data_IF_934689566779
#
_entry.id   IF_934689566779
#
_cell.length_a   1.000
_cell.length_b   1.000
_cell.length_c   1.000
_cell.angle_alpha   90.00
_cell.angle_beta   90.00
_cell.angle_gamma   90.00
#
_symmetry.space_group_name_H-M   'P 1'
#
loop_
_entity.id
_entity.type
_entity.pdbx_description
1 polymer ?
#
# COMPACT_ATOMS: atom_id res chain seq x y z
N UNK A 1 -0.86 -24.83 5.07
CA UNK A 1 -0.99 -25.96 5.77
C UNK A 1 -2.12 -26.76 5.77
N UNK A 2 -3.51 -26.70 5.47
CA UNK A 2 -4.47 -27.52 4.84
C UNK A 2 -4.13 -28.93 4.48
N UNK A 3 -2.93 -28.38 3.03
CA UNK A 3 -3.09 -29.89 2.24
C UNK A 3 -1.54 -29.77 1.91
N UNK A 4 -0.76 -29.00 2.60
CA UNK A 4 1.09 -29.56 2.33
C UNK A 4 1.43 -28.54 1.47
N UNK A 5 3.05 -28.81 1.67
CA UNK A 5 3.77 -27.91 0.40
C UNK A 5 3.92 -28.88 -0.71
N UNK A 6 3.87 -30.14 -0.61
CA UNK A 6 4.00 -31.13 -1.83
C UNK A 6 2.92 -30.89 -2.85
N UNK A 7 1.86 -31.02 -2.06
CA UNK A 7 0.45 -30.81 -2.74
C UNK A 7 0.38 -29.44 -3.66
N UNK A 8 0.80 -28.20 -3.25
CA UNK A 8 0.87 -26.91 -3.60
C UNK A 8 1.61 -26.77 -4.97
N UNK A 9 3.21 -27.82 -4.97
CA UNK A 9 3.68 -27.58 -5.54
C UNK A 9 3.70 -28.54 -7.15
N UNK A 10 2.76 -29.49 -6.72
CA UNK A 10 1.68 -30.17 -7.85
C UNK A 10 0.79 -29.56 -8.77
N UNK A 11 -0.12 -28.79 -7.78
CA UNK A 11 -0.97 -27.45 -8.02
C UNK A 11 -0.53 -26.52 -9.13
N UNK A 12 0.71 -26.10 -8.74
CA UNK A 12 2.00 -24.49 -9.51
C UNK A 12 2.20 -25.28 -10.55
N UNK A 13 2.48 -26.64 -10.91
CA UNK A 13 3.05 -27.19 -12.02
C UNK A 13 1.86 -27.16 -13.08
N UNK A 14 0.78 -27.89 -12.39
CA UNK A 14 -0.30 -27.97 -13.00
C UNK A 14 -0.86 -26.72 -13.38
N UNK A 15 -0.61 -25.86 -12.39
CA UNK A 15 -1.59 -24.75 -13.54
C UNK A 15 -0.73 -23.56 -14.21
N UNK A 16 0.70 -24.45 -14.59
CA UNK A 16 1.63 -23.20 -15.75
C UNK A 16 2.55 -22.25 -14.48
N UNK A 17 2.48 -22.40 -13.28
CA UNK A 17 3.01 -21.40 -12.30
C UNK A 17 4.43 -21.45 -11.82
N UNK A 18 5.12 -20.56 -12.73
CA UNK A 18 6.41 -20.62 -13.16
C UNK A 18 6.99 -19.93 -11.73
N UNK A 19 6.38 -19.27 -10.63
CA UNK A 19 6.84 -18.54 -9.67
C UNK A 19 6.42 -19.77 -8.19
N UNK A 20 7.67 -19.90 -7.79
CA UNK A 20 8.14 -20.16 -6.36
C UNK A 20 7.44 -19.87 -5.00
N UNK A 21 7.96 -18.49 -4.99
CA UNK A 21 7.38 -17.45 -3.87
C UNK A 21 6.87 -16.11 -4.26
N UNK A 22 5.54 -15.81 -3.98
CA UNK A 22 4.75 -14.61 -3.74
C UNK A 22 4.81 -13.49 -3.09
N UNK A 23 5.59 -12.18 -3.95
CA UNK A 23 5.53 -11.13 -3.42
C UNK A 23 4.76 -10.28 -3.47
N UNK A 24 4.57 -9.60 -2.40
CA UNK A 24 3.14 -8.61 -2.18
C UNK A 24 2.57 -7.62 -3.05
N UNK A 25 3.88 -7.00 -3.23
CA UNK A 25 4.41 -5.80 -3.92
C UNK A 25 4.79 -5.97 -5.63
N UNK A 26 4.64 -7.19 -6.13
CA UNK A 26 4.70 -7.53 -7.39
C UNK A 26 3.43 -8.18 -7.97
N UNK A 27 3.01 -7.51 -9.22
CA UNK A 27 1.73 -8.26 -9.76
C UNK A 27 1.57 -9.23 -10.81
N UNK A 28 0.44 -10.64 -10.60
CA UNK A 28 0.76 -11.38 -11.33
C UNK A 28 -0.41 -11.45 -11.77
N UNK A 29 -0.51 -12.13 -13.30
CA UNK A 29 -1.38 -12.51 -14.23
C UNK A 29 -3.16 -12.38 -13.79
N UNK A 30 -4.31 -11.70 -13.68
CA UNK A 30 -5.32 -11.95 -13.27
C UNK A 30 -6.04 -13.26 -13.41
N UNK A 31 -5.64 -13.96 -14.49
CA UNK A 31 -5.90 -15.36 -14.81
C UNK A 31 -5.23 -15.91 -13.84
N UNK A 32 -4.13 -16.08 -13.41
CA UNK A 32 -3.60 -16.77 -12.41
C UNK A 32 -3.98 -17.71 -11.22
N UNK A 33 -5.17 -16.87 -10.64
CA UNK A 33 -5.68 -17.43 -9.64
C UNK A 33 -6.64 -17.98 -10.32
N UNK A 34 -7.59 -17.92 -10.97
CA UNK A 34 -8.71 -18.29 -12.06
C UNK A 34 -8.31 -19.84 -12.58
N UNK A 35 -6.95 -20.31 -12.83
CA UNK A 35 -6.32 -21.35 -13.28
C UNK A 35 -5.53 -22.52 -12.28
N UNK A 36 -5.54 -21.34 -11.10
CA UNK A 36 -5.36 -22.15 -9.93
C UNK A 36 -6.50 -22.94 -9.24
N UNK A 37 -7.69 -21.94 -9.31
CA UNK A 37 -8.75 -22.80 -8.66
C UNK A 37 -9.14 -23.97 -9.71
N UNK A 38 -8.89 -23.94 -10.78
CA UNK A 38 -9.07 -24.92 -11.97
C UNK A 38 -8.32 -26.02 -11.56
N UNK A 39 -7.21 -25.86 -11.68
CA UNK A 39 -6.16 -26.94 -10.86
C UNK A 39 -6.24 -27.45 -9.57
N UNK A 40 -6.76 -26.90 -8.59
CA UNK A 40 -7.46 -27.60 -7.39
C UNK A 40 -8.54 -27.85 -7.72
N UNK A 41 -9.91 -28.08 -8.30
CA UNK A 41 -10.55 -28.94 -8.75
C UNK A 41 -10.28 -30.06 -9.56
N UNK A 42 -9.23 -29.84 -10.22
CA UNK A 42 -8.80 -31.20 -11.07
C UNK A 42 -8.04 -32.34 -10.30
N UNK A 43 -6.97 -31.87 -9.38
CA UNK A 43 -6.29 -32.34 -8.35
C UNK A 43 -6.87 -32.96 -7.49
N UNK A 44 -7.84 -32.15 -6.58
CA UNK A 44 -8.19 -32.68 -5.42
C UNK A 44 -9.46 -33.28 -5.29
N UNK A 45 -10.31 -33.17 -6.72
CA UNK A 45 -11.88 -33.42 -6.70
C UNK A 45 -13.06 -33.72 -5.39
N UNK A 46 -12.33 -32.57 -4.35
CA UNK A 46 -13.17 -32.05 -3.06
C UNK A 46 -14.13 -31.16 -3.42
N UNK A 47 -14.58 -30.53 -5.00
CA UNK A 47 -15.08 -29.29 -4.76
C UNK A 47 -14.86 -28.78 -6.86
N UNK A 48 -15.55 -27.95 -7.00
CA UNK A 48 -15.60 -27.49 -7.95
C UNK A 48 -14.54 -25.45 -7.57
N UNK A 49 -13.98 -25.64 -9.22
CA UNK A 49 -13.47 -24.12 -9.08
C UNK A 49 -14.22 -23.41 -8.38
N UNK A 50 -15.56 -22.53 -7.88
CA UNK A 50 -15.84 -21.88 -7.54
C UNK A 50 -16.01 -21.80 -5.74
N UNK A 51 -15.85 -22.92 -5.29
CA UNK A 51 -15.99 -23.72 -4.37
C UNK A 51 -14.26 -23.25 -3.98
N UNK A 52 -13.12 -23.58 -4.41
CA UNK A 52 -11.91 -23.30 -4.24
C UNK A 52 -11.71 -21.36 -4.03
N UNK A 53 -12.41 -21.00 -5.64
CA UNK A 53 -12.49 -19.34 -5.24
C UNK A 53 -12.80 -19.03 -3.69
N UNK A 54 -13.78 -19.49 -3.52
CA UNK A 54 -14.81 -19.19 -1.80
C UNK A 54 -13.69 -19.87 -0.57
N UNK A 55 -13.17 -20.65 -1.12
CA UNK A 55 -11.94 -21.28 0.16
C UNK A 55 -10.59 -19.83 -0.03
N UNK A 56 -10.09 -19.55 -1.06
CA UNK A 56 -9.30 -18.27 -1.24
C UNK A 56 -9.20 -17.33 -0.96
N UNK A 57 -10.79 -16.78 -0.83
CA UNK A 57 -11.42 -15.53 -0.30
C UNK A 57 -11.25 -16.00 1.31
N UNK A 58 -11.62 -16.73 1.43
CA UNK A 58 -11.67 -16.65 3.04
C UNK A 58 -10.07 -17.17 3.93
N UNK A 59 -9.03 -17.54 3.08
CA UNK A 59 -8.06 -17.58 2.86
C UNK A 59 -7.19 -16.00 3.38
N UNK A 60 -7.76 -15.36 2.47
CA UNK A 60 -7.16 -13.69 2.04
C UNK A 60 -7.33 -13.25 3.26
N UNK A 61 -8.62 -13.46 4.09
CA UNK A 61 -9.32 -12.28 5.04
C UNK A 61 -8.13 -13.22 6.60
N UNK A 62 -7.61 -14.15 6.41
CA UNK A 62 -7.41 -14.64 7.28
C UNK A 62 -5.90 -14.00 7.15
N UNK A 63 -5.23 -14.18 6.34
CA UNK A 63 -4.19 -13.71 5.79
C UNK A 63 -3.67 -11.74 6.10
N UNK A 64 -4.77 -11.58 5.70
CA UNK A 64 -5.05 -9.92 6.09
C UNK A 64 -4.86 -9.27 7.79
N UNK A 65 -5.58 -11.00 8.32
CA UNK A 65 -5.49 -10.27 10.14
C UNK A 65 -3.88 -10.76 10.08
N UNK A 66 -3.10 -11.58 9.85
CA UNK A 66 -1.91 -11.84 9.88
C UNK A 66 -0.93 -10.51 10.39
N UNK A 67 -1.40 -9.82 9.11
CA UNK A 67 -0.54 -8.83 8.51
C UNK A 67 -1.04 -7.69 9.64
N UNK A 68 -1.75 -7.26 10.72
CA UNK A 68 -2.39 -6.61 11.62
C UNK A 68 -3.18 -5.74 10.81
N UNK A 69 -3.44 -5.60 9.77
CA UNK A 69 -5.55 -5.07 8.67
C UNK A 69 -6.31 -5.08 9.89
N UNK A 70 -6.24 -6.19 10.50
CA UNK A 70 -7.58 -6.49 11.08
C UNK A 70 -8.06 -5.61 11.99
N UNK A 71 -7.63 -4.44 12.49
CA UNK A 71 -7.60 -3.63 13.55
C UNK A 71 -8.18 -2.57 12.54
N UNK A 72 -8.08 -1.96 11.46
CA UNK A 72 -8.37 -1.35 10.39
C UNK A 72 -9.71 -2.00 9.72
N UNK A 73 -9.88 -3.24 9.47
CA UNK A 73 -11.30 -3.48 9.38
C UNK A 73 -12.16 -3.40 10.25
N UNK A 74 -11.70 -3.82 11.61
CA UNK A 74 -12.81 -3.77 12.48
C UNK A 74 -13.21 -2.33 12.66
N UNK A 75 -12.39 -1.16 12.77
CA UNK A 75 -12.79 0.15 13.20
C UNK A 75 -13.90 1.21 12.00
N UNK A 76 -13.62 0.13 10.76
CA UNK A 76 -14.34 0.47 9.26
C UNK A 76 -16.02 0.98 9.85
N UNK A 77 -16.80 0.19 10.48
CA UNK A 77 -17.88 0.30 10.72
C UNK A 77 -18.64 -0.52 11.87
N UNK A 78 -19.53 -0.10 12.65
CA UNK A 78 -20.31 -0.60 13.69
C UNK A 78 -21.17 -1.39 12.85
N UNK A 79 -21.89 -1.61 12.13
CA UNK A 79 -22.37 -2.93 10.97
C UNK A 79 -21.82 -2.84 10.15
N UNK A 80 -22.65 -4.38 9.39
CA UNK A 80 -21.98 -5.46 8.25
C UNK A 80 -21.76 -4.34 7.31
N UNK A 81 -23.38 -3.77 7.02
CA UNK A 81 -23.86 -2.29 5.95
C UNK A 81 -23.05 -1.47 6.03
N UNK A 82 -22.67 -1.01 7.02
CA UNK A 82 -21.92 0.48 6.85
C UNK A 82 -20.96 0.23 6.93
N UNK A 83 -19.86 -1.07 7.66
CA UNK A 83 -18.93 -1.74 6.88
C UNK A 83 -18.45 -1.85 5.59
N UNK A 84 -19.58 -2.52 4.51
CA UNK A 84 -19.67 -2.83 3.29
C UNK A 84 -19.63 -1.31 2.35
N UNK A 85 -20.56 -0.10 2.93
CA UNK A 85 -20.87 1.01 2.50
C UNK A 85 -19.10 2.28 2.50
N UNK A 86 -18.48 1.66 3.55
CA UNK A 86 -17.05 2.20 3.56
C UNK A 86 -16.24 1.37 2.61
N UNK A 87 -15.97 0.18 1.96
CA UNK A 87 -15.02 -1.01 1.45
C UNK A 87 -14.31 0.38 0.28
N UNK A 88 -15.09 1.06 -0.49
CA UNK A 88 -14.55 1.89 -1.60
C UNK A 88 -13.08 3.12 -0.92
N UNK A 89 -13.76 3.57 0.31
CA UNK A 89 -13.14 4.55 0.78
C UNK A 89 -11.43 3.71 1.38
N UNK A 90 -11.80 2.57 2.30
CA UNK A 90 -10.36 2.30 2.31
C UNK A 90 -9.45 1.27 1.75
N UNK A 91 -10.50 1.07 0.22
CA UNK A 91 -9.06 0.49 -0.79
C UNK A 91 -8.50 1.71 -1.61
N UNK A 92 -8.58 2.76 -1.53
CA UNK A 92 -7.91 4.09 -1.92
C UNK A 92 -7.19 4.48 -0.80
N UNK A 93 -7.29 4.25 0.79
CA UNK A 93 -6.31 4.31 1.40
C UNK A 93 -5.45 3.24 1.50
N UNK A 94 -5.75 1.99 1.33
CA UNK A 94 -4.78 0.81 0.46
C UNK A 94 -3.94 1.39 -0.42
N UNK A 95 -4.22 2.06 -1.47
CA UNK A 95 -3.57 2.25 -2.49
C UNK A 95 -2.22 3.17 -2.12
N UNK A 96 -1.87 3.63 -0.89
CA UNK A 96 -0.74 4.65 -0.81
C UNK A 96 0.36 3.05 -0.66
N UNK A 97 -0.15 2.10 0.18
CA UNK A 97 0.83 0.77 0.78
C UNK A 97 0.94 0.00 -0.37
N UNK A 98 -0.40 -0.04 -1.80
CA UNK A 98 -0.46 -0.57 -2.92
C UNK A 98 -0.52 0.16 -4.24
N UNK A 99 0.42 1.01 -4.50
CA UNK A 99 0.23 1.92 -5.98
C UNK A 99 -1.01 1.08 -7.00
N UNK A 100 -0.49 0.41 -7.10
CA UNK A 100 -0.65 -0.63 -8.46
C UNK A 100 -2.05 -1.26 -8.34
N UNK A 101 -2.52 -1.07 -6.79
CA UNK A 101 -3.88 -1.98 -6.82
C UNK A 101 -5.41 -1.51 -7.77
N UNK A 102 -5.60 -2.55 -8.50
CA UNK A 102 -7.20 -2.22 -8.93
C UNK A 102 -8.08 -2.73 -8.13
N UNK A 103 -8.81 -1.71 -7.20
CA UNK A 103 -9.53 -2.02 -6.30
C UNK A 103 -10.78 -2.45 -6.97
N UNK A 104 -12.22 -3.45 -6.83
CA UNK A 104 -13.47 -3.06 -7.14
C UNK A 104 -13.95 -1.73 -6.22
N UNK A 105 -15.23 -1.42 -6.76
CA UNK A 105 -16.44 -0.85 -6.09
C UNK A 105 -17.32 -1.65 -5.45
N UNK A 106 -17.83 -1.49 -4.39
CA UNK A 106 -18.87 -1.76 -3.79
C UNK A 106 -19.96 -0.95 -3.38
N UNK A 107 -21.23 -1.12 -3.81
CA UNK A 107 -22.42 -0.08 -3.22
C UNK A 107 -23.99 -1.12 -3.07
N UNK A 108 -23.86 -0.93 -1.98
CA UNK A 108 -25.47 -1.48 -1.45
C UNK A 108 -26.46 -0.65 -2.08
N UNK A 109 -27.22 -1.06 -2.80
CA UNK A 109 -28.52 -0.58 -4.12
C UNK A 109 -29.80 -0.65 -2.67
N UNK A 110 -29.92 -1.62 -2.06
CA UNK A 110 -31.39 -1.85 -1.11
C UNK A 110 -30.08 -2.34 0.06
N UNK A 111 -31.55 -2.37 1.40
CA UNK A 111 -31.41 -3.10 2.83
C UNK A 111 -32.41 -2.98 3.30
N UNK A 112 -32.69 -3.83 4.18
CA UNK A 112 -33.50 -4.36 4.81
C UNK A 112 -33.64 -4.74 6.58
N UNK A 113 -35.09 -5.11 7.16
CA UNK A 113 -34.16 -6.14 8.65
C UNK A 113 -33.40 -7.33 8.23
N UNK A 114 -33.57 -7.64 7.43
CA UNK A 114 -33.10 -9.41 7.15
C UNK A 114 -31.84 -9.72 6.08
N UNK A 115 -31.53 -8.06 5.71
CA UNK A 115 -30.60 -8.52 4.64
C UNK A 115 -29.96 -7.09 3.81
N UNK A 116 -29.25 -7.68 3.11
CA UNK A 116 -29.01 -6.02 1.93
C UNK A 116 -28.43 -6.93 0.43
N UNK A 117 -28.62 -5.61 -0.47
CA UNK A 117 -28.62 -6.10 -1.97
C UNK A 117 -26.90 -5.42 -2.39
N UNK A 118 -26.12 -6.42 -2.08
CA UNK A 118 -24.93 -5.51 -2.75
C UNK A 118 -24.30 -5.38 -4.30
N UNK A 119 -24.12 -4.53 -5.04
CA UNK A 119 -23.62 -4.05 -6.32
C UNK A 119 -21.68 -3.87 -6.31
N UNK A 120 -21.32 -5.13 -6.96
CA UNK A 120 -20.06 -5.73 -6.98
C UNK A 120 -19.19 -5.21 -8.05
N UNK A 121 -18.89 -4.15 -8.21
CA UNK A 121 -18.30 -3.35 -9.71
C UNK A 121 -17.03 -3.89 -10.09
N UNK A 122 -16.12 -4.61 -10.43
CA UNK A 122 -14.84 -5.12 -11.10
C UNK A 122 -14.92 -4.55 -12.50
N UNK A 123 -13.21 -4.65 -12.77
CA UNK A 123 -12.75 -4.67 -14.13
C UNK A 123 -12.16 -6.27 -14.21
N UNK A 124 -12.15 -7.04 -13.50
CA UNK A 124 -11.69 -8.01 -13.53
C UNK A 124 -12.67 -9.28 -13.22
N UNK A 125 -12.96 -10.02 -14.27
CA UNK A 125 -13.83 -11.00 -14.46
C UNK A 125 -14.11 -12.42 -13.54
N UNK A 126 -15.00 -13.04 -13.28
CA UNK A 126 -14.45 -14.30 -12.59
C UNK A 126 -14.50 -14.55 -11.24
N UNK A 127 -14.25 -13.33 -10.45
CA UNK A 127 -13.66 -13.51 -9.01
C UNK A 127 -14.85 -13.27 -8.18
N UNK A 128 -16.27 -13.48 -8.40
CA UNK A 128 -17.66 -13.02 -7.90
C UNK A 128 -17.37 -14.07 -6.49
N UNK A 129 -16.89 -15.14 -6.49
CA UNK A 129 -17.23 -16.70 -5.72
C UNK A 129 -15.61 -15.81 -4.92
N UNK A 130 -14.74 -15.57 -5.58
CA UNK A 130 -13.51 -14.99 -4.51
C UNK A 130 -14.01 -13.98 -3.48
N UNK A 131 -14.60 -13.21 -3.76
CA UNK A 131 -15.55 -11.94 -2.60
C UNK A 131 -16.46 -12.56 -2.09
N UNK A 132 -17.25 -13.14 -2.29
CA UNK A 132 -18.06 -14.22 -1.91
C UNK A 132 -17.47 -15.22 -0.39
N UNK A 133 -16.07 -15.46 -0.63
CA UNK A 133 -15.58 -16.07 -0.08
C UNK A 133 -15.25 -15.07 1.15
N UNK A 134 -14.85 -13.75 0.76
CA UNK A 134 -14.34 -12.75 2.01
C UNK A 134 -15.61 -12.40 2.20
N UNK A 135 -16.56 -12.17 1.73
CA UNK A 135 -17.78 -11.50 2.63
C UNK A 135 -18.21 -12.62 3.87
N UNK A 136 -18.01 -14.02 3.73
CA UNK A 136 -18.74 -14.88 4.50
C UNK A 136 -17.63 -14.85 6.14
N UNK A 137 -16.09 -14.53 5.36
CA UNK A 137 -15.25 -14.70 6.49
C UNK A 137 -14.87 -13.31 7.55
N UNK A 138 -15.32 -12.23 6.37
CA UNK A 138 -15.65 -11.06 6.93
C UNK A 138 -16.85 -11.03 8.47
N UNK A 139 -17.83 -11.27 7.79
CA UNK A 139 -18.84 -11.38 8.31
C UNK A 139 -18.79 -12.37 10.06
N UNK A 140 -18.32 -13.20 9.67
CA UNK A 140 -17.80 -14.26 10.91
C UNK A 140 -16.74 -13.76 12.11
N UNK A 141 -15.83 -13.37 11.35
CA UNK A 141 -14.63 -13.40 12.39
C UNK A 141 -14.76 -11.63 12.81
N UNK A 142 -15.55 -10.78 12.34
CA UNK A 142 -15.25 -9.65 12.53
C UNK A 142 -16.92 -8.91 12.86
N UNK A 143 -18.22 -9.41 12.80
CA UNK A 143 -19.16 -9.09 13.30
C UNK A 143 -19.68 -10.37 13.93
N UNK A 144 -19.27 -11.68 13.90
CA UNK A 144 -20.32 -12.51 14.23
C UNK A 144 -21.43 -12.86 14.23
N UNK A 145 -21.38 -12.51 12.60
CA UNK A 145 -22.81 -12.80 12.19
C UNK A 145 -23.54 -13.63 11.20
N UNK A 146 -23.98 -14.85 11.33
CA UNK A 146 -24.15 -15.70 10.12
C UNK A 146 -24.68 -14.79 8.88
N UNK A 147 -24.04 -15.42 7.90
CA UNK A 147 -24.26 -14.52 6.57
C UNK A 147 -24.60 -15.91 5.37
N UNK A 148 -25.78 -15.26 4.74
CA UNK A 148 -26.32 -16.26 3.70
C UNK A 148 -25.58 -15.57 2.30
N UNK A 149 -25.25 -15.56 1.44
CA UNK A 149 -24.61 -14.63 0.00
C UNK A 149 -25.07 -15.24 -1.22
N UNK A 150 -26.33 -14.88 -1.81
CA UNK A 150 -26.52 -15.63 -2.98
C UNK A 150 -26.38 -14.62 -4.21
N UNK A 151 -25.93 -14.98 -5.75
CA UNK A 151 -26.07 -13.97 -6.95
C UNK A 151 -27.01 -14.01 -7.47
N UNK A 152 -27.55 -12.70 -7.77
CA UNK A 152 -29.07 -12.41 -7.94
C UNK A 152 -28.94 -12.19 -9.28
N UNK A 153 -28.06 -11.59 -10.34
CA UNK A 153 -27.93 -11.21 -11.42
C UNK A 153 -25.69 -10.99 -11.70
N UNK A 154 -25.67 -11.25 -12.52
CA UNK A 154 -24.37 -11.40 -13.63
C UNK A 154 -24.76 -10.20 -14.81
N UNK A 155 -23.43 -9.14 -15.16
CA UNK A 155 -23.55 -8.76 -16.15
C UNK A 155 -22.18 -8.32 -16.73
N UNK A 156 -21.79 -8.39 -17.80
CA UNK A 156 -20.55 -7.94 -17.86
C UNK A 156 -20.79 -7.00 -19.13
N UNK A 157 -20.31 -5.87 -18.94
CA UNK A 157 -20.97 -4.54 -19.62
C UNK A 157 -18.84 -3.51 -19.91
N UNK A 158 -18.57 -3.63 -21.43
CA UNK A 158 -17.73 -2.49 -21.32
C UNK A 158 -16.15 -2.53 -20.55
N UNK A 159 -15.66 -4.22 -20.57
CA UNK A 159 -14.51 -4.68 -19.72
C UNK A 159 -14.77 -4.48 -18.24
N UNK A 160 -15.99 -4.10 -17.74
CA UNK A 160 -16.48 -4.40 -16.17
C UNK A 160 -17.28 -5.49 -15.84
N UNK A 161 -16.95 -6.23 -15.01
CA UNK A 161 -18.40 -7.32 -14.28
C UNK A 161 -18.99 -6.83 -13.51
N UNK A 162 -20.26 -6.24 -13.31
CA UNK A 162 -20.92 -6.09 -12.05
C UNK A 162 -22.07 -7.48 -11.70
N UNK A 163 -21.93 -8.05 -10.83
CA UNK A 163 -22.24 -8.49 -10.12
C UNK A 163 -23.63 -8.30 -8.56
N UNK A 164 -24.46 -8.03 -8.98
CA UNK A 164 -25.71 -8.32 -8.00
C UNK A 164 -25.74 -9.21 -7.29
N UNK A 165 -25.35 -9.02 -5.63
CA UNK A 165 -25.65 -9.90 -4.27
C UNK A 165 -26.64 -9.61 -3.54
N UNK A 166 -27.54 -10.98 -3.22
CA UNK A 166 -28.26 -10.64 -2.21
C UNK A 166 -27.31 -11.55 -0.66
N UNK A 167 -27.56 -10.86 0.22
CA UNK A 167 -26.72 -10.46 1.58
C UNK A 167 -27.93 -10.93 2.33
N UNK A 168 -27.97 -12.01 2.88
CA UNK A 168 -29.20 -12.37 4.10
C UNK A 168 -28.43 -12.79 5.76
N UNK A 169 -28.75 -11.90 6.30
CA UNK A 169 -28.48 -11.49 7.99
C UNK A 169 -29.12 -10.95 8.58
N UNK A 170 -29.14 -10.63 10.20
CA UNK A 170 -29.68 -9.72 10.90
C UNK A 170 -28.81 -8.34 10.72
N UNK A 171 -30.15 -7.88 10.20
CA UNK A 171 -29.64 -5.90 9.99
C UNK A 171 -30.48 -4.90 10.65
N UNK A 172 -31.59 -5.68 11.49
CA UNK A 172 -31.90 -4.90 12.37
C UNK A 172 -31.48 -3.60 13.13
N UNK A 173 -30.43 -3.97 13.99
CA UNK A 173 -29.90 -2.80 14.36
C UNK A 173 -29.19 -1.51 13.35
N UNK A 174 -29.24 -1.98 12.22
CA UNK A 174 -28.53 -1.22 11.24
C UNK A 174 -29.82 -0.09 10.88
N UNK A 175 -30.71 -1.22 10.37
CA UNK A 175 -32.00 -0.22 10.30
C UNK A 175 -32.40 0.35 10.88
N UNK A 176 -32.48 0.21 12.47
CA UNK A 176 -32.84 0.88 13.77
C UNK A 176 -31.90 2.09 13.83
N UNK A 177 -30.67 2.37 13.72
CA UNK A 177 -29.42 3.00 13.41
C UNK A 177 -29.85 4.11 12.66
N UNK A 178 -30.03 3.67 11.16
CA UNK A 178 -31.17 4.49 10.06
C UNK A 178 -31.97 5.08 10.08
N UNK A 179 -32.68 4.82 10.66
CA UNK A 179 -34.35 5.40 10.89
C UNK A 179 -34.15 6.72 12.37
N UNK A 180 -32.78 6.13 13.26
CA UNK A 180 -32.63 7.01 14.36
C UNK A 180 -32.34 8.80 13.93
N UNK A 181 -31.86 8.40 12.94
CA UNK A 181 -30.44 9.38 12.22
C UNK A 181 -31.26 10.08 10.82
N UNK A 182 -32.43 9.18 10.28
CA UNK A 182 -33.07 10.12 9.28
C UNK A 182 -34.39 10.73 10.55
N UNK A 183 -34.96 10.20 11.77
CA UNK A 183 -35.74 10.82 12.71
C UNK A 183 -35.17 12.52 13.36
N UNK A 184 -33.67 12.37 12.78
CA UNK A 184 -32.98 13.44 13.07
C UNK A 184 -33.01 13.85 15.08
N UNK A 185 -31.84 12.77 15.54
CA UNK A 185 -31.53 12.80 16.91
C UNK A 185 -33.27 13.31 17.75
N UNK A 186 -34.47 13.10 17.72
CA UNK A 186 -35.60 14.24 18.55
C UNK A 186 -34.87 15.45 18.69
N UNK A 187 -34.38 15.98 17.88
CA UNK A 187 -34.02 17.82 17.55
C UNK A 187 -35.23 18.36 17.03
N UNK A 188 -35.58 19.19 17.92
CA UNK A 188 -36.82 20.19 17.02
C UNK A 188 -36.07 20.55 16.41
N UNK A 189 -36.86 21.16 15.11
CA UNK A 189 -35.98 21.92 13.52
C UNK A 189 -35.88 23.41 14.31
N UNK A 190 -34.63 23.40 13.67
CA UNK A 190 -34.55 24.73 13.86
C UNK A 190 -35.87 25.51 13.30
N UNK A 191 -36.19 26.98 13.39
CA UNK A 191 -36.53 27.82 12.20
C UNK A 191 -36.44 28.06 11.16
N UNK A 192 -37.04 27.51 10.49
CA UNK A 192 -36.84 27.43 8.85
C UNK A 192 -36.29 28.64 8.31
N UNK A 193 -36.14 29.76 8.59
CA UNK A 193 -35.78 30.56 8.53
C UNK A 193 -34.05 31.45 9.10
N UNK A 194 -34.10 29.95 9.82
CA UNK A 194 -32.56 30.40 10.90
C UNK A 194 -31.31 29.57 9.86
N UNK A 195 -31.14 28.87 8.84
CA UNK A 195 -30.16 28.52 8.80
C UNK A 195 -30.02 28.54 6.40
N UNK A 196 -29.56 29.52 6.48
CA UNK A 196 -29.73 29.64 4.73
C UNK A 196 -28.49 28.98 4.51
N UNK A 197 -28.15 28.53 2.90
CA UNK A 197 -27.05 27.92 2.46
C UNK A 197 -25.95 29.03 2.85
N UNK A 198 -25.80 29.73 2.63
CA UNK A 198 -24.81 31.05 2.66
C UNK A 198 -24.23 30.99 3.96
N UNK A 199 -24.82 30.84 5.22
CA UNK A 199 -24.25 30.45 6.53
C UNK A 199 -23.48 29.22 6.31
N UNK A 200 -24.09 28.08 5.23
CA UNK A 200 -23.08 26.68 5.38
C UNK A 200 -21.98 27.01 4.28
N UNK A 201 -22.18 27.89 3.62
CA UNK A 201 -20.85 28.68 2.92
C UNK A 201 -19.68 29.42 3.22
N UNK A 202 -19.98 29.76 4.34
CA UNK A 202 -19.38 30.31 5.03
C UNK A 202 -18.51 29.23 6.40
N UNK A 203 -19.14 28.45 6.54
CA UNK A 203 -18.35 27.05 7.34
C UNK A 203 -17.66 25.83 6.02
N UNK A 204 -17.99 26.11 4.70
CA UNK A 204 -17.67 25.13 3.54
C UNK A 204 -17.45 25.89 2.52
N UNK A 205 -16.09 26.78 2.31
CA UNK A 205 -16.22 28.14 1.37
C UNK A 205 -15.88 27.38 -0.35
N UNK A 206 -15.27 26.01 0.23
CA UNK A 206 -15.63 25.02 -1.42
C UNK A 206 -16.37 24.50 -1.86
N UNK A 207 -17.54 24.52 -0.80
CA UNK A 207 -19.15 23.65 -1.45
C UNK A 207 -19.29 24.07 -2.45
N UNK A 208 -20.22 23.18 -3.33
CA UNK A 208 -21.27 23.61 -4.27
C UNK A 208 -22.49 23.16 -4.48
N UNK A 209 -23.86 23.15 -5.06
CA UNK A 209 -24.63 23.03 -5.08
C UNK A 209 -24.86 22.63 -6.73
N UNK A 210 -25.79 21.22 -6.83
CA UNK A 210 -25.57 20.97 -7.50
C UNK A 210 -27.08 20.51 -8.35
N UNK A 211 -27.57 21.45 -9.52
CA UNK A 211 -29.20 20.74 -9.78
C UNK A 211 -29.66 19.32 -10.06
N UNK A 212 -30.78 19.12 -10.99
CA UNK A 212 -30.96 17.63 -11.39
C UNK A 212 -29.75 17.31 -12.47
N UNK A 213 -29.96 18.35 -13.29
CA UNK A 213 -28.91 18.34 -14.69
C UNK A 213 -27.51 18.25 -14.41
N UNK A 214 -26.94 18.43 -12.97
CA UNK A 214 -25.74 18.58 -12.65
C UNK A 214 -24.87 19.73 -13.01
N UNK A 215 -26.13 21.11 -13.32
CA UNK A 215 -25.19 22.20 -13.49
C UNK A 215 -25.18 22.63 -12.06
N UNK A 216 -24.33 23.61 -12.11
CA UNK A 216 -23.47 24.13 -10.53
C UNK A 216 -24.57 25.95 -10.39
N UNK A 217 -25.23 25.33 -9.53
CA UNK A 217 -26.61 26.12 -9.23
C UNK A 217 -26.22 27.21 -8.18
N UNK A 218 -25.28 26.80 -6.97
CA UNK A 218 -24.56 27.85 -6.41
C UNK A 218 -23.25 27.39 -5.90
N UNK A 219 -21.70 27.59 -5.59
CA UNK A 219 -20.70 27.46 -4.88
C UNK A 219 -20.46 28.84 -3.94
N UNK A 220 -19.58 28.20 -3.20
CA UNK A 220 -18.97 28.77 -2.28
C UNK A 220 -17.72 30.26 -2.81
N UNK A 221 -17.36 30.47 -1.43
CA UNK A 221 -17.02 32.14 -2.16
C UNK A 221 -15.77 32.21 -2.96
N UNK A 222 -14.72 30.80 -2.23
CA UNK A 222 -13.34 30.53 -2.73
C UNK A 222 -13.19 29.79 -4.14
N UNK A 223 -13.91 28.88 -4.61
CA UNK A 223 -14.53 28.65 -5.64
C UNK A 223 -15.10 30.01 -7.05
N UNK A 224 -15.77 30.23 -6.50
CA UNK A 224 -16.29 31.53 -7.72
C UNK A 224 -14.76 32.50 -7.38
N UNK A 225 -14.16 33.07 -5.91
CA UNK A 225 -13.10 33.69 -6.32
C UNK A 225 -11.51 32.91 -7.43
N UNK A 226 -11.47 31.46 -7.64
CA UNK A 226 -10.72 31.17 -7.84
C UNK A 226 -10.79 30.94 -9.39
N UNK A 227 -12.42 30.47 -9.92
CA UNK A 227 -12.40 29.74 -11.18
C UNK A 227 -13.34 30.77 -11.67
N UNK A 228 -13.60 31.46 -10.95
CA UNK A 228 -14.89 32.96 -11.59
C UNK A 228 -16.49 32.35 -11.26
N UNK A 229 -17.01 33.68 -11.81
CA UNK A 229 -18.65 33.15 -11.97
C UNK A 229 -19.30 32.52 -12.55
N UNK A 230 -18.58 32.36 -13.70
CA UNK A 230 -18.78 31.88 -15.10
C UNK A 230 -19.29 30.36 -14.68
N UNK A 231 -18.70 29.53 -14.15
CA UNK A 231 -19.47 28.21 -12.88
C UNK A 231 -20.97 28.17 -12.96
N UNK A 232 -21.31 29.53 -12.84
CA UNK A 232 -22.81 29.04 -12.19
C UNK A 232 -23.50 28.89 -13.53
N UNK A 233 -24.58 27.88 -13.52
CA UNK A 233 -25.43 27.87 -14.69
C UNK A 233 -24.90 26.40 -15.90
N UNK A 234 -23.11 26.34 -15.61
CA UNK A 234 -22.82 25.50 -16.44
C UNK A 234 -22.68 24.48 -16.07
N UNK A 235 -22.62 23.56 -16.79
CA UNK A 235 -22.54 21.75 -16.28
C UNK A 235 -20.99 21.65 -15.49
N UNK A 236 -21.41 21.03 -14.18
CA UNK A 236 -19.92 20.25 -14.28
C UNK A 236 -19.18 19.81 -14.27
N UNK A 237 -19.38 19.29 -15.39
CA UNK A 237 -17.95 18.32 -16.51
C UNK A 237 -17.15 18.99 -17.12
N UNK A 238 -17.73 20.83 -17.32
CA UNK A 238 -17.48 21.43 -18.50
C UNK A 238 -16.38 22.12 -17.40
N UNK A 239 -15.96 21.99 -16.70
CA UNK A 239 -15.40 22.81 -15.35
C UNK A 239 -14.05 22.01 -14.41
N UNK A 240 -14.95 20.49 -14.17
CA UNK A 240 -14.35 19.61 -13.73
C UNK A 240 -13.72 18.74 -13.97
N UNK A 241 -12.62 17.54 -13.78
CA UNK A 241 -12.15 16.32 -14.11
C UNK A 241 -12.80 15.51 -13.45
N UNK A 242 -13.46 14.33 -13.11
CA UNK A 242 -13.68 13.62 -12.02
C UNK A 242 -12.38 12.64 -11.62
N UNK A 243 -11.31 12.98 -11.17
CA UNK A 243 -10.63 11.89 -11.03
C UNK A 243 -10.75 10.28 -10.25
N UNK A 244 -11.98 10.26 -9.44
CA UNK A 244 -12.65 9.67 -8.44
C UNK A 244 -13.73 10.24 -8.01
N UNK A 245 -15.01 9.13 -7.90
CA UNK A 245 -14.77 7.71 -9.17
C UNK A 245 -14.39 7.80 -10.65
N UNK A 246 -13.86 6.63 -10.85
CA UNK A 246 -13.51 6.55 -12.27
C UNK A 246 -15.20 6.09 -12.81
N UNK A 247 -16.17 7.01 -13.17
CA UNK A 247 -17.55 6.57 -13.69
C UNK A 247 -17.78 7.65 -14.29
N UNK A 248 -18.95 7.50 -15.83
CA UNK A 248 -19.43 8.48 -16.02
C UNK A 248 -20.24 9.39 -15.45
N UNK A 249 -20.48 10.54 -15.17
CA UNK A 249 -21.40 11.39 -14.22
C UNK A 249 -22.48 11.54 -14.77
N UNK A 250 -23.76 10.72 -14.34
CA UNK A 250 -25.00 10.81 -14.20
C UNK A 250 -25.74 11.03 -12.97
N UNK A 251 -26.70 11.72 -12.84
CA UNK A 251 -27.96 11.53 -11.02
C UNK A 251 -27.57 10.56 -10.83
N UNK A 252 -28.12 9.09 -11.28
CA UNK A 252 -28.10 8.16 -11.07
C UNK A 252 -26.81 7.50 -10.46
N UNK A 253 -25.45 7.98 -10.86
CA UNK A 253 -24.35 7.56 -10.35
C UNK A 253 -23.91 8.12 -8.76
N UNK A 254 -24.26 9.87 -9.35
CA UNK A 254 -23.71 10.96 -7.91
C UNK A 254 -24.99 9.82 -6.95
N UNK A 255 -25.96 9.45 -6.96
CA UNK A 255 -27.24 8.94 -6.33
C UNK A 255 -26.34 7.33 -5.75
N UNK A 256 -25.71 6.48 -6.44
CA UNK A 256 -25.31 5.39 -5.81
C UNK A 256 -23.74 5.70 -5.43
N UNK A 257 -22.97 6.96 -5.82
CA UNK A 257 -21.42 6.87 -5.32
C UNK A 257 -21.70 7.91 -4.07
N UNK A 258 -22.60 7.90 -3.03
CA UNK A 258 -22.93 8.97 -1.93
C UNK A 258 -22.40 8.70 -0.93
N UNK A 259 -21.84 7.69 -0.93
CA UNK A 259 -20.84 7.33 0.65
C UNK A 259 -19.27 7.09 0.06
N UNK A 260 -18.74 7.34 -1.24
CA UNK A 260 -17.67 7.57 -1.94
C UNK A 260 -16.35 8.71 -1.70
N UNK A 261 -15.70 8.67 -1.62
CA UNK A 261 -15.20 10.48 -1.78
C UNK A 261 -15.06 10.96 -2.81
N UNK A 262 -15.17 11.54 -2.78
CA UNK A 262 -14.83 12.48 -4.54
C UNK A 262 -13.79 13.53 -4.27
N UNK A 263 -13.11 13.02 -5.74
CA UNK A 263 -11.40 13.75 -5.74
C UNK A 263 -12.15 14.48 -7.23
N UNK A 264 -12.03 15.99 -7.65
CA UNK A 264 -12.14 16.76 -8.49
C UNK A 264 -11.29 17.72 -8.83
N UNK A 265 -10.81 17.77 -10.16
CA UNK A 265 -9.48 18.70 -10.94
C UNK A 265 -10.30 19.76 -11.50
N UNK A 266 -10.32 21.04 -11.13
CA UNK A 266 -10.59 22.09 -12.00
C UNK A 266 -9.85 22.51 -13.59
N UNK A 267 -10.75 22.01 -14.70
CA UNK A 267 -9.70 22.09 -15.81
C UNK A 267 -9.70 23.76 -16.28
N UNK A 268 -10.28 24.70 -15.11
CA UNK A 268 -9.90 26.41 -15.51
C UNK A 268 -8.65 26.28 -13.99
N UNK A 269 -7.42 26.83 -14.83
CA UNK A 269 -6.33 27.80 -13.81
C UNK A 269 -7.00 28.93 -12.82
N UNK A 270 -6.40 28.40 -11.73
CA UNK A 270 -6.91 29.96 -10.94
C UNK A 270 -6.13 30.99 -11.24
N UNK A 271 -7.60 32.21 -11.72
CA UNK A 271 -7.53 33.55 -11.55
C UNK A 271 -6.61 34.26 -10.75
N UNK A 272 -5.37 33.73 -10.44
CA UNK A 272 -4.23 34.22 -9.51
C UNK A 272 -4.21 36.26 -9.67
N UNK A 273 -4.21 36.94 -8.86
CA UNK A 273 -4.50 38.61 -9.04
C UNK A 273 -3.15 38.82 -9.13
N UNK A 274 -2.41 39.22 -10.22
CA UNK A 274 -1.40 39.93 -10.28
C UNK A 274 -0.45 40.58 -9.36
N UNK A 275 -1.46 41.35 -8.38
CA UNK A 275 -1.27 41.78 -6.63
C UNK A 275 0.08 41.31 -6.09
N UNK A 276 0.17 40.07 -6.03
CA UNK A 276 0.64 39.22 -5.35
C UNK A 276 1.51 38.26 -5.92
N UNK A 277 2.12 38.70 -7.23
CA UNK A 277 3.46 38.25 -8.16
C UNK A 277 4.75 38.85 -7.85
N UNK A 278 4.77 39.95 -7.30
CA UNK A 278 5.97 40.81 -6.96
C UNK A 278 6.26 41.20 -5.34
N UNK A 279 7.22 39.97 -5.32
CA UNK A 279 7.94 40.31 -4.49
C UNK A 279 9.18 38.78 -5.33
N UNK A 280 9.74 38.73 -6.20
CA UNK A 280 10.74 38.66 -6.87
C UNK A 280 11.74 39.34 -5.56
N UNK A 281 12.22 38.27 -4.74
CA UNK A 281 13.52 38.43 -4.47
C UNK A 281 14.86 38.86 -4.87
N UNK A 282 15.16 39.70 -5.50
CA UNK A 282 16.43 40.00 -6.03
C UNK A 282 17.30 39.19 -5.27
N UNK A 283 18.09 37.87 -6.42
CA UNK A 283 19.14 36.94 -5.82
C UNK A 283 19.93 38.46 -5.92
N UNK A 284 20.63 38.45 -4.87
CA UNK A 284 21.62 38.75 -4.67
C UNK A 284 22.51 37.88 -4.73
N UNK A 285 23.68 37.69 -5.45
CA UNK A 285 24.72 36.41 -5.36
C UNK A 285 25.32 35.98 -3.98
N UNK A 286 24.82 34.88 -3.34
CA UNK A 286 25.40 34.46 -1.69
C UNK A 286 26.76 34.80 -2.03
N UNK A 287 27.37 35.50 -0.64
CA UNK A 287 28.56 35.28 -0.51
C UNK A 287 28.82 34.50 -0.22
N UNK A 288 29.72 33.13 -0.23
CA UNK A 288 30.25 31.99 0.34
C UNK A 288 30.34 32.28 1.90
N UNK A 289 29.68 31.45 2.59
CA UNK A 289 29.86 31.26 3.85
C UNK A 289 28.50 30.93 4.90
N UNK A 290 27.68 31.20 4.61
CA UNK A 290 26.45 31.02 5.61
C UNK A 290 25.30 29.91 5.31
N UNK A 291 25.18 29.19 6.04
CA UNK A 291 24.15 28.23 6.21
C UNK A 291 22.91 28.29 5.64
N UNK A 292 22.41 27.77 4.41
CA UNK A 292 21.54 28.16 3.88
C UNK A 292 20.18 27.41 4.27
N UNK A 293 19.34 28.26 4.71
CA UNK A 293 17.78 28.00 5.37
C UNK A 293 17.37 26.81 4.53
N UNK A 294 16.70 26.00 5.44
CA UNK A 294 16.39 24.85 4.39
C UNK A 294 14.90 25.08 3.32
N UNK A 295 14.66 26.27 3.33
CA UNK A 295 13.39 26.83 2.50
C UNK A 295 13.89 27.02 0.87
N UNK A 296 15.00 27.24 0.57
CA UNK A 296 15.03 27.45 -0.57
C UNK A 296 15.21 26.16 -1.51
N UNK A 297 15.34 25.15 -1.49
CA UNK A 297 15.55 23.77 -1.95
C UNK A 297 14.33 24.05 -3.03
N UNK A 298 13.98 24.02 -3.95
CA UNK A 298 13.30 24.47 -5.37
C UNK A 298 13.71 23.01 -6.32
N UNK A 299 13.20 22.24 -5.73
CA UNK A 299 13.00 20.52 -6.60
C UNK A 299 11.55 20.41 -7.13
N UNK A 300 10.64 21.39 -6.85
CA UNK A 300 9.27 21.02 -6.88
C UNK A 300 8.75 21.91 -7.66
N UNK A 301 9.53 23.15 -8.41
CA UNK A 301 9.21 23.63 -9.78
C UNK A 301 9.02 22.94 -11.01
N UNK A 302 7.98 21.73 -11.20
CA UNK A 302 8.15 21.28 -12.08
C UNK A 302 6.15 21.14 -11.92
N UNK A 303 5.42 22.04 -12.10
CA UNK A 303 4.42 22.26 -12.72
C UNK A 303 3.49 23.09 -12.02
N UNK A 304 3.79 24.46 -12.41
CA UNK A 304 2.84 25.44 -12.14
C UNK A 304 1.66 25.83 -13.20
N UNK A 305 1.03 24.29 -13.31
CA UNK A 305 0.18 24.37 -14.58
C UNK A 305 -0.95 23.56 -14.15
N UNK A 306 -1.06 23.18 -13.11
CA UNK A 306 -2.33 21.63 -12.31
C UNK A 306 -3.72 22.84 -11.55
N UNK A 307 -4.52 22.01 -11.90
CA UNK A 307 -6.13 22.84 -11.65
C UNK A 307 -6.08 22.65 -9.98
N UNK A 308 -7.18 23.33 -9.36
CA UNK A 308 -7.62 23.13 -8.16
C UNK A 308 -7.85 21.51 -7.79
N UNK A 309 -7.26 21.01 -6.92
CA UNK A 309 -7.64 19.53 -6.98
C UNK A 309 -8.60 19.63 -5.21
N UNK A 310 -9.98 19.46 -5.46
CA UNK A 310 -11.10 19.46 -4.62
C UNK A 310 -11.17 17.66 -4.08
N UNK A 311 -11.54 17.30 -2.71
CA UNK A 311 -11.81 16.42 -2.19
C UNK A 311 -12.77 16.32 -1.40
N UNK A 312 -14.17 15.86 -1.54
CA UNK A 312 -15.18 15.86 -0.58
C UNK A 312 -16.20 14.83 -0.95
N UNK A 313 -17.03 15.12 -0.52
CA UNK A 313 -18.63 13.93 -0.53
C UNK A 313 -19.78 14.59 -1.60
N UNK A 314 -20.19 13.89 -1.90
CA UNK A 314 -21.44 14.27 -2.87
C UNK A 314 -23.00 14.23 -2.08
N UNK A 315 -23.62 14.43 -1.39
CA UNK A 315 -24.60 14.42 -0.71
C UNK A 315 -26.00 14.84 -1.16
N UNK A 316 -27.12 14.11 -1.71
CA UNK A 316 -28.20 13.94 -2.61
C UNK A 316 -29.32 14.42 -1.40
N UNK A 317 -29.55 15.59 -1.59
CA UNK A 317 -31.15 16.50 -0.74
C UNK A 317 -32.23 15.13 -1.45
N UNK A 318 -33.17 14.52 -1.44
CA UNK A 318 -34.16 14.10 -2.24
C UNK A 318 -35.24 14.85 -2.15
N UNK A 319 -35.56 15.75 -1.04
CA UNK A 319 -36.89 16.17 -1.47
C UNK A 319 -36.72 17.73 -2.02
N UNK A 320 -35.38 18.19 -2.02
CA UNK A 320 -35.31 19.01 -3.41
C UNK A 320 -34.73 18.88 -4.36
N UNK A 321 -34.05 17.67 -4.55
CA UNK A 321 -33.05 17.29 -6.11
C UNK A 321 -32.26 18.12 -6.39
N UNK A 322 -31.80 18.00 -5.50
CA UNK A 322 -30.21 19.04 -4.83
C UNK A 322 -29.10 18.02 -4.79
N UNK A 323 -28.46 17.92 -5.07
CA UNK A 323 -26.58 17.46 -5.16
C UNK A 323 -25.80 18.40 -3.83
N UNK A 324 -25.47 18.62 -2.75
CA UNK A 324 -24.88 19.13 -2.22
C UNK A 324 -23.09 18.78 -2.10
N UNK A 325 -22.26 18.98 -3.40
CA UNK A 325 -20.92 18.79 -2.53
C UNK A 325 -20.25 20.00 -1.89
N UNK A 326 -19.62 18.98 -0.57
CA UNK A 326 -19.02 19.82 0.13
C UNK A 326 -17.64 18.82 0.27
N UNK A 327 -16.63 19.93 -0.37
CA UNK A 327 -15.29 19.66 -0.28
C UNK A 327 -14.49 20.55 0.55
N UNK A 328 -12.96 20.34 0.10
CA UNK A 328 -12.02 21.11 0.90
C UNK A 328 -10.74 21.00 -0.23
N UNK A 329 -9.97 21.80 -0.46
CA UNK A 329 -8.78 22.01 -1.40
C UNK A 329 -7.77 20.81 -1.17
N UNK A 330 -7.30 20.10 -1.34
CA UNK A 330 -6.01 19.27 -1.33
C UNK A 330 -4.63 19.93 -1.97
N UNK A 331 -4.08 20.50 -0.69
CA UNK A 331 -2.87 21.23 -1.04
C UNK A 331 -2.09 20.98 -0.05
N UNK A 332 -0.56 20.42 -0.62
CA UNK A 332 0.50 19.72 -0.19
C UNK A 332 1.24 20.90 0.68
N UNK A 333 1.48 21.88 0.36
CA UNK A 333 2.22 22.86 0.81
C UNK A 333 2.11 24.28 0.56
N UNK A 334 2.62 25.10 1.53
CA UNK A 334 2.29 26.53 1.50
C UNK A 334 2.85 27.17 -0.35
N UNK A 335 3.56 26.77 -0.85
CA UNK A 335 4.12 27.80 -2.34
C UNK A 335 3.04 26.86 -2.80
N UNK A 336 2.02 25.84 -2.63
CA UNK A 336 0.86 25.64 -4.09
C UNK A 336 -0.41 26.22 -3.33
N UNK A 337 -0.21 26.58 -2.04
CA UNK A 337 -1.32 27.29 -1.36
C UNK A 337 -1.24 28.79 -2.43
N UNK A 338 -0.34 29.53 -1.91
CA UNK A 338 0.26 30.77 -2.83
C UNK A 338 0.26 30.62 -4.16
N UNK A 339 0.79 29.83 -4.82
CA UNK A 339 0.17 29.32 -6.44
C UNK A 339 -1.37 29.37 -6.80
N UNK A 340 -1.86 28.94 -5.63
CA UNK A 340 -3.82 28.56 -6.08
C UNK A 340 -4.21 30.60 -5.54
N UNK A 341 -3.28 31.22 -4.71
CA UNK A 341 -3.87 32.53 -4.56
C UNK A 341 -4.52 32.43 -3.20
N UNK A 342 -4.82 30.82 -2.35
CA UNK A 342 -5.15 30.97 -1.40
C UNK A 342 -4.09 31.34 -0.01
N UNK A 343 -4.77 31.62 0.87
CA UNK A 343 -4.96 32.22 2.19
C UNK A 343 -5.30 31.29 3.27
N UNK A 344 -4.56 31.00 4.59
CA UNK A 344 -4.86 30.08 5.55
C UNK A 344 -6.15 30.31 5.92
N UNK A 345 -6.52 31.89 6.30
CA UNK A 345 -7.31 32.27 5.97
C UNK A 345 -9.12 31.38 5.57
N UNK A 346 -8.45 31.07 4.00
CA UNK A 346 -9.83 31.19 3.43
C UNK A 346 -10.11 29.02 3.56
N UNK A 347 -9.28 28.41 4.38
CA UNK A 347 -9.21 27.18 4.56
C UNK A 347 -10.19 26.85 5.61
N UNK A 348 -10.90 26.07 5.40
CA UNK A 348 -12.12 25.44 7.00
C UNK A 348 -10.96 25.20 8.22
N UNK A 349 -11.47 25.33 9.54
CA UNK A 349 -10.60 24.93 10.98
C UNK A 349 -11.01 23.67 10.96
N UNK A 350 -12.40 22.97 10.79
CA UNK A 350 -12.62 21.99 11.05
C UNK A 350 -12.47 20.69 10.23
N UNK A 351 -11.77 20.88 9.00
CA UNK A 351 -11.28 19.61 8.00
C UNK A 351 -9.65 19.86 8.38
N UNK A 352 -9.00 19.17 7.82
CA UNK A 352 -7.45 18.45 7.63
C UNK A 352 -7.29 19.30 6.92
N UNK A 353 -7.61 20.67 6.30
CA UNK A 353 -6.54 21.08 4.89
C UNK A 353 -5.48 21.99 5.41
N UNK A 354 -5.89 22.92 6.63
CA UNK A 354 -5.04 23.42 7.25
C UNK A 354 -3.77 22.98 7.42
N UNK A 355 -3.93 21.95 8.47
CA UNK A 355 -3.43 20.97 8.96
C UNK A 355 -1.91 20.43 7.92
N UNK A 356 -2.90 19.09 6.94
CA UNK A 356 -2.31 19.39 5.36
C UNK A 356 -1.20 20.60 5.24
N UNK A 357 -1.25 21.72 5.20
CA UNK A 357 -0.61 22.73 4.28
C UNK A 357 0.52 23.01 5.33
N UNK A 358 0.02 23.06 6.83
CA UNK A 358 1.15 23.14 7.96
C UNK A 358 1.72 21.42 8.21
N UNK A 359 1.19 20.80 8.03
CA UNK A 359 2.07 19.65 8.44
C UNK A 359 3.00 19.26 7.14
N UNK A 360 2.55 19.54 5.81
CA UNK A 360 4.04 20.07 5.12
C UNK A 360 5.10 20.60 5.76
N UNK A 361 5.08 21.70 6.19
CA UNK A 361 6.22 22.44 6.98
C UNK A 361 6.32 21.58 8.48
N UNK A 362 5.65 21.05 9.29
CA UNK A 362 6.34 19.83 9.95
C UNK A 362 6.93 18.48 9.85
N UNK A 363 6.19 18.07 8.46
CA UNK A 363 7.19 17.08 7.95
C UNK A 363 8.19 17.05 7.51
N UNK A 364 8.88 18.40 7.46
CA UNK A 364 10.66 18.41 7.26
C UNK A 364 11.00 17.86 8.57
N UNK A 365 10.50 18.28 9.31
CA UNK A 365 11.43 17.71 10.65
C UNK A 365 11.06 16.31 11.06
N UNK A 366 9.47 15.72 10.42
CA UNK A 366 9.77 14.20 11.05
C UNK A 366 10.41 13.75 9.51
N UNK A 367 10.53 14.01 8.52
CA UNK A 367 11.31 13.69 7.14
C UNK A 367 12.98 14.12 7.62
N UNK A 368 13.50 14.91 8.41
CA UNK A 368 14.74 15.06 8.54
C UNK A 368 14.77 13.41 10.02
N UNK A 369 13.93 13.20 10.91
CA UNK A 369 14.75 12.49 11.61
C UNK A 369 14.16 11.01 10.92
N UNK A 370 13.14 10.78 9.46
CA UNK A 370 13.22 9.58 8.74
C UNK A 370 14.46 9.31 8.09
N UNK A 371 14.89 10.35 7.78
CA UNK A 371 16.30 10.62 6.96
C UNK A 371 17.74 9.91 7.53
N UNK A 372 17.48 10.55 9.03
CA UNK A 372 18.86 10.70 9.76
C UNK A 372 18.41 9.25 10.43
N UNK A 373 17.28 8.47 10.18
CA UNK A 373 17.40 7.25 10.76
C UNK A 373 17.72 6.37 9.74
N UNK A 374 17.40 6.40 8.27
CA UNK A 374 17.99 5.90 7.03
C UNK A 374 19.54 5.42 7.40
N UNK A 375 19.58 6.95 7.41
CA UNK A 375 21.83 7.28 7.44
C UNK A 375 22.20 5.96 8.70
N UNK A 376 21.61 6.29 9.55
CA UNK A 376 22.21 5.30 10.55
C UNK A 376 21.87 3.99 10.44
N UNK A 377 20.72 3.56 9.96
CA UNK A 377 20.69 2.41 9.07
C UNK A 377 21.60 1.71 8.34
N UNK A 378 21.92 2.90 7.05
CA UNK A 378 22.95 2.19 6.21
C UNK A 378 24.25 2.17 6.59
N UNK A 379 24.57 3.00 7.91
CA UNK A 379 26.36 2.61 8.02
C UNK A 379 25.62 2.05 9.12
N UNK A 380 24.91 1.26 10.13
CA UNK A 380 24.66 -0.19 10.36
C UNK A 380 24.96 -1.21 9.54
N UNK A 381 24.17 -1.09 8.39
CA UNK A 381 24.24 -1.98 7.23
C UNK A 381 25.75 -2.06 6.81
N UNK A 382 26.15 -1.14 6.21
CA UNK A 382 27.83 -1.10 6.04
C UNK A 382 28.57 -1.90 7.29
N UNK A 383 28.54 -1.37 8.31
CA UNK A 383 29.48 -2.00 9.24
C UNK A 383 29.30 -3.59 9.20
N UNK A 384 27.84 -4.34 9.24
CA UNK A 384 27.72 -5.47 9.01
C UNK A 384 28.31 -6.29 8.30
N UNK A 385 28.27 -5.66 7.01
CA UNK A 385 28.69 -6.06 5.62
C UNK A 385 29.80 -6.16 5.57
N UNK A 386 30.79 -5.32 6.28
CA UNK A 386 32.03 -5.11 6.61
C UNK A 386 32.73 -6.52 7.12
N UNK A 387 32.06 -6.76 8.20
CA UNK A 387 32.15 -7.45 9.20
C UNK A 387 32.02 -9.12 8.89
N UNK A 388 31.14 -9.19 7.96
CA UNK A 388 30.71 -10.45 7.45
C UNK A 388 31.82 -10.35 6.30
N UNK A 389 32.56 -9.46 5.44
CA UNK A 389 33.28 -9.94 4.46
C UNK A 389 34.39 -10.15 5.24
N UNK A 390 34.82 -9.26 6.38
CA UNK A 390 36.15 -10.05 7.75
C UNK A 390 36.12 -10.84 7.79
N UNK A 391 34.78 -11.81 8.12
CA UNK A 391 34.22 -13.27 8.88
C UNK A 391 34.68 -14.07 7.41
N UNK A 392 34.39 -13.81 6.03
CA UNK A 392 34.11 -14.61 4.75
C UNK A 392 35.68 -14.65 4.94
N UNK A 393 36.58 -13.57 4.26
CA UNK A 393 37.76 -13.54 4.29
C UNK A 393 38.90 -14.40 5.19
N UNK A 394 38.28 -14.25 6.41
CA UNK A 394 39.16 -15.32 7.17
C UNK A 394 38.58 -16.82 7.38
N UNK A 395 37.32 -17.39 6.99
CA UNK A 395 37.15 -18.19 6.76
C UNK A 395 37.56 -19.27 5.49
N UNK A 396 37.79 -18.21 4.08
CA UNK A 396 38.42 -18.47 3.15
C UNK A 396 39.98 -18.90 3.31
N UNK A 397 40.50 -18.10 4.16
CA UNK A 397 41.97 -18.00 4.85
C UNK A 397 42.38 -19.82 5.55
N UNK A 398 41.06 -19.88 6.07
CA UNK A 398 41.64 -21.23 6.71
C UNK A 398 41.38 -22.36 6.00
N UNK A 399 39.91 -22.22 5.07
CA UNK A 399 39.43 -23.40 4.09
C UNK A 399 40.80 -23.64 3.27
N UNK A 400 41.39 -22.30 2.67
CA UNK A 400 42.87 -22.59 2.11
C UNK A 400 43.95 -23.48 2.64
N UNK A 401 44.33 -22.85 4.10
CA UNK A 401 45.20 -23.38 4.79
C UNK A 401 45.01 -24.85 5.02
N UNK A 402 44.31 -25.53 4.93
CA UNK A 402 43.36 -27.28 5.16
C UNK A 402 43.87 -27.79 4.23
N UNK A 403 43.36 -26.61 2.86
CA UNK A 403 42.94 -28.15 2.12
C UNK A 403 43.82 -27.52 0.75
N UNK A 404 43.84 -28.39 -0.73
CA UNK A 404 44.44 -27.34 -1.96
C UNK A 404 43.58 -26.28 -2.16
N UNK A 405 43.63 -25.49 -3.13
CA UNK A 405 43.09 -24.69 -3.35
C UNK A 405 41.84 -24.67 -4.56
N UNK A 406 42.44 -25.77 -5.37
CA UNK A 406 41.85 -26.67 -6.42
C UNK A 406 40.69 -27.35 -5.72
N UNK A 407 40.69 -28.32 -4.94
CA UNK A 407 39.78 -29.05 -3.82
C UNK A 407 38.80 -27.73 -2.91
N UNK A 408 39.61 -26.98 -2.45
CA UNK A 408 38.63 -26.06 -1.83
C UNK A 408 37.52 -25.13 -2.22
N UNK A 409 38.04 -24.81 -3.73
CA UNK A 409 36.95 -24.31 -4.76
C UNK A 409 35.93 -25.06 -4.94
N UNK A 410 35.91 -26.00 -5.75
CA UNK A 410 35.31 -27.48 -6.38
C UNK A 410 34.05 -27.02 -4.64
N UNK A 411 34.62 -27.78 -3.95
CA UNK A 411 33.84 -28.23 -2.33
C UNK A 411 32.68 -27.03 -2.07
N UNK A 412 33.48 -25.72 -2.11
CA UNK A 412 32.85 -24.10 -1.68
C UNK A 412 31.61 -23.79 -3.01
N UNK A 413 32.12 -24.26 -4.18
CA UNK A 413 30.43 -24.37 -5.18
C UNK A 413 29.45 -25.48 -4.76
N UNK A 414 29.95 -25.88 -3.52
CA UNK A 414 28.98 -26.70 -3.50
C UNK A 414 28.61 -28.38 -5.08
N UNK A 415 29.84 -28.62 -5.16
CA UNK A 415 30.15 -29.97 -6.11
C UNK A 415 30.26 -30.78 -5.08
N UNK A 416 29.49 -32.10 -6.23
CA UNK A 416 29.65 -33.25 -5.39
C UNK A 416 31.30 -33.68 -4.64
N UNK A 417 31.53 -34.13 -3.28
CA UNK A 417 33.08 -34.28 -2.70
C UNK A 417 33.32 -35.64 -3.79
N UNK A 418 33.08 -36.20 -3.97
CA UNK A 418 33.49 -37.61 -5.33
C UNK A 418 34.16 -37.05 -6.65
N UNK A 419 33.64 -35.49 -7.06
CA UNK A 419 34.27 -35.36 -8.14
C UNK A 419 35.68 -34.44 -7.94
N UNK A 420 36.23 -35.01 -6.47
CA UNK A 420 37.19 -33.97 -6.47
C UNK A 420 38.13 -35.10 -6.43
N UNK A 421 37.89 -36.60 -6.14
CA UNK A 421 38.89 -37.52 -6.36
C UNK A 421 39.34 -37.90 -8.12
N UNK A 422 41.14 -37.59 -7.71
CA UNK A 422 41.92 -37.55 -8.79
C UNK A 422 42.92 -38.47 -8.43
N UNK A 423 42.93 -39.61 -9.31
CA UNK A 423 44.36 -40.40 -9.64
C UNK A 423 45.48 -39.41 -9.80
N UNK A 424 46.57 -39.90 -9.31
CA UNK A 424 47.73 -38.82 -9.98
C UNK A 424 48.71 -40.23 -10.56
N UNK A 425 49.59 -40.09 -11.87
CA UNK A 425 50.14 -40.77 -11.90
C UNK A 425 51.62 -41.07 -11.56
N UNK A 426 52.11 -39.71 -10.80
CA UNK A 426 53.12 -40.03 -9.75
C UNK A 426 53.11 -39.02 -9.09
N UNK A 427 53.09 -39.50 -7.50
CA UNK A 427 53.38 -38.59 -6.38
C UNK A 427 54.30 -39.16 -5.23
N UNK A 428 55.25 -37.93 -5.01
CA UNK A 428 55.87 -38.27 -3.65
C UNK A 428 55.39 -37.91 -2.98
N UNK A 429 55.60 -38.56 -1.44
CA UNK A 429 55.12 -38.81 -0.47
C UNK A 429 56.53 -38.57 0.62
N UNK A 430 56.44 -37.61 1.60
CA UNK A 430 57.37 -37.59 2.66
C UNK A 430 57.12 -37.86 3.99
N UNK A 431 57.74 -38.60 4.96
CA UNK A 431 57.47 -38.67 6.15
C UNK A 431 58.68 -38.07 6.90
N UNK A 432 58.73 -37.45 8.30
CA UNK A 432 59.36 -36.78 9.07
C UNK A 432 58.67 -37.62 10.36
N UNK A 433 59.79 -37.83 11.11
CA UNK A 433 59.62 -38.74 12.69
C UNK A 433 60.30 -37.64 13.31
N UNK A 434 60.11 -37.02 14.64
CA UNK A 434 60.90 -36.36 15.27
C UNK A 434 60.34 -36.91 16.83
N UNK A 435 61.26 -37.64 17.78
CA UNK A 435 61.33 -38.25 18.65
C UNK A 435 61.28 -37.76 20.32
N UNK A 436 60.34 -36.09 19.73
CA UNK A 436 60.26 -35.57 21.23
C UNK A 436 60.36 -36.10 22.83
N UNK A 437 59.92 -37.30 22.38
CA UNK A 437 59.97 -38.40 24.25
C UNK A 437 60.83 -38.14 25.02
N UNK A 438 62.15 -38.06 24.40
CA UNK A 438 63.36 -38.09 25.19
C UNK A 438 64.04 -36.74 26.05
N UNK A 439 63.58 -35.79 24.78
CA UNK A 439 63.66 -34.28 25.29
C UNK A 439 62.35 -33.22 26.45
N UNK A 440 61.32 -34.26 26.20
CA UNK A 440 60.23 -33.42 27.00
C UNK A 440 60.17 -34.26 28.47
N UNK A 441 61.30 -35.37 28.88
CA UNK A 441 61.02 -35.42 30.46
C UNK A 441 62.28 -34.61 31.14
N UNK A 442 61.19 -34.44 31.48
CA UNK A 442 61.65 -33.30 32.74
C UNK A 442 61.08 -31.86 32.27
N UNK A 443 60.42 -31.36 31.69
CA UNK A 443 59.54 -30.30 30.46
C UNK A 443 58.15 -29.68 31.44
N UNK A 444 57.91 -28.63 31.18
CA UNK A 444 56.80 -28.20 31.41
C UNK A 444 55.99 -28.60 30.08
N UNK A 445 54.32 -28.94 30.35
CA UNK A 445 53.54 -29.42 29.08
C UNK A 445 53.69 -27.62 28.26
N UNK A 446 53.97 -27.38 28.99
CA UNK A 446 53.48 -25.85 28.68
C UNK A 446 54.82 -25.62 27.51
N UNK A 447 55.85 -25.52 27.99
CA UNK A 447 56.79 -26.11 27.60
C UNK A 447 57.05 -26.43 26.18
N UNK A 448 57.31 -27.74 26.51
CA UNK A 448 56.72 -28.99 25.10
C UNK A 448 56.12 -28.48 24.08
N UNK A 449 55.14 -27.87 24.42
CA UNK A 449 54.38 -27.78 23.50
C UNK A 449 54.53 -26.58 22.48
N UNK A 450 55.40 -25.38 23.01
CA UNK A 450 56.30 -24.15 22.50
C UNK A 450 57.11 -24.58 21.46
N UNK A 451 57.81 -25.73 21.97
CA UNK A 451 58.99 -26.17 21.14
C UNK A 451 58.46 -27.15 19.89
N UNK A 452 57.05 -27.78 20.49
CA UNK A 452 56.44 -28.10 18.96
C UNK A 452 56.00 -27.35 18.03
N UNK A 453 55.54 -26.12 18.65
CA UNK A 453 54.63 -25.27 17.86
C UNK A 453 56.14 -24.27 17.16
N UNK A 454 56.87 -24.43 17.73
CA UNK A 454 58.52 -23.40 17.32
C UNK A 454 58.87 -24.47 16.03
N UNK A 455 58.91 -25.86 15.98
CA UNK A 455 59.40 -27.15 14.99
C UNK A 455 58.17 -26.55 13.59
N UNK A 456 56.98 -26.97 14.27
CA UNK A 456 55.68 -26.90 13.22
C UNK A 456 55.78 -26.15 12.48
N UNK A 457 56.07 -24.68 12.86
CA UNK A 457 56.14 -22.93 12.16
C UNK A 457 57.14 -23.06 11.33
N UNK A 458 58.77 -23.52 11.99
CA UNK A 458 59.48 -23.78 11.04
C UNK A 458 59.24 -24.39 9.47
N UNK A 459 58.98 -25.84 9.92
CA UNK A 459 58.63 -26.50 8.84
C UNK A 459 57.67 -26.06 8.10
N UNK A 460 56.57 -25.29 8.27
CA UNK A 460 55.47 -24.52 7.51
C UNK A 460 55.78 -23.64 6.43
N UNK A 461 56.95 -23.26 7.10
CA UNK A 461 58.04 -21.90 6.23
C UNK A 461 58.52 -22.31 5.24
N UNK A 462 59.35 -23.74 5.40
CA UNK A 462 60.25 -24.42 4.46
C UNK A 462 59.01 -24.77 3.31
N UNK A 463 57.65 -25.56 3.91
CA UNK A 463 56.66 -25.43 2.71
C UNK A 463 56.46 -24.71 1.66
N UNK A 464 55.96 -24.04 2.46
CA UNK A 464 55.18 -22.57 1.27
C UNK A 464 56.29 -22.24 0.61
N UNK A 465 57.90 -22.15 1.20
CA UNK A 465 59.10 -21.85 0.10
C UNK A 465 59.17 -22.22 -0.95
N UNK A 466 58.41 -23.71 -0.78
CA UNK A 466 58.71 -24.28 -2.07
C UNK A 466 57.98 -25.14 -2.61
N UNK A 467 56.97 -24.33 -2.18
CA UNK A 467 55.09 -24.55 -3.06
C UNK A 467 54.88 -26.23 -2.63
N UNK A 468 55.34 -27.03 -1.53
CA UNK A 468 54.81 -28.58 -1.16
C UNK A 468 53.62 -27.98 -0.59
N UNK A 469 52.58 -29.20 -0.63
CA UNK A 469 51.69 -29.21 0.04
C UNK A 469 51.63 -30.21 1.27
N UNK A 470 50.96 -29.83 2.55
CA UNK A 470 51.84 -30.45 3.76
C UNK A 470 50.58 -31.55 4.66
#
# INVERSE_FOLDING_TARGET
MEYGEVMWDRIREHAGCRVTDFNTHQIYSDNLVLQLATSCSELLENGDANDYLRFFGRCFVRFCSHYQYDKMLRVTGRHFCQFLREMDNLHAQMRFGFPKMKSPSMVISEYDCNGAVLQYRSSRTGLSHYLMGQLLQIANDFFELPLNVEILKEEGEDNTQCTTFRLDFDNRGFVEDMIQRNAGFNREPLPTDTFGIGTLFNQFPFGMVLGPELRVNMAGEKILMILGKDILGSLFIDNFIIQRPHIQLSWETVSMFQNVVWEVESRKLPAVPKSNSLIAIEETPPRRGSSQAPWTSERSSLNSSRGLLLKGQMYILKDLKLALFLCMPLLNNLVEMREMGLFLNDLSMHDLSREMVLAGWQHCSRLQIMYNRAEEYSSRLEDAHQRHEEAKARGDDLLYSMLPRQVADVLRQGNDPYATCQTFEEVTVFFAEVKLAAECEGMSAMDAMKTINELYQLLDKVTDQYSVFK
#
